data_IF_871213509026
#
_entry.id   IF_871213509026
#
_cell.length_a   1.000
_cell.length_b   1.000
_cell.length_c   1.000
_cell.angle_alpha   90.00
_cell.angle_beta   90.00
_cell.angle_gamma   90.00
#
_symmetry.space_group_name_H-M   'P 1'
#
loop_
_entity.id
_entity.type
_entity.pdbx_description
1 polymer ?
#
# COMPACT_ATOMS: atom_id res chain seq x y z
N UNK A 1 -5.74 -14.18 -10.21
CA UNK A 1 -5.02 -12.87 -10.31
C UNK A 1 -3.57 -13.81 -11.62
N UNK A 2 -2.90 -14.36 -11.41
CA UNK A 2 -2.03 -14.84 -12.71
C UNK A 2 -2.97 -14.96 -13.90
N UNK A 3 -4.35 -15.24 -13.93
CA UNK A 3 -4.68 -15.55 -14.87
C UNK A 3 -5.27 -14.08 -15.60
N UNK A 4 -5.41 -13.29 -14.61
CA UNK A 4 -5.89 -11.84 -15.00
C UNK A 4 -4.72 -10.98 -16.08
N UNK A 5 -2.91 -11.59 -15.71
CA UNK A 5 -2.29 -10.71 -15.66
C UNK A 5 -1.83 -9.28 -15.34
N UNK A 6 -2.81 -8.69 -14.28
CA UNK A 6 -2.68 -8.01 -13.60
C UNK A 6 -1.38 -7.63 -12.75
N UNK A 7 -0.99 -6.46 -12.32
CA UNK A 7 0.34 -6.37 -11.12
C UNK A 7 -0.15 -6.20 -10.02
N UNK A 8 -1.41 -6.19 -9.79
CA UNK A 8 -1.71 -5.57 -7.81
C UNK A 8 -3.55 -6.52 -8.01
N UNK A 9 -3.49 -6.72 -7.05
CA UNK A 9 -4.73 -7.21 -6.59
C UNK A 9 -6.00 -7.31 -6.54
N UNK A 10 -6.54 -7.24 -7.84
CA UNK A 10 -7.94 -6.88 -7.79
C UNK A 10 -9.31 -7.00 -6.74
N UNK A 11 -8.66 -7.47 -5.55
CA UNK A 11 -9.63 -7.65 -4.27
C UNK A 11 -8.70 -7.78 -3.08
N UNK A 12 -9.26 -8.08 -1.85
CA UNK A 12 -8.33 -7.17 -0.90
C UNK A 12 -8.26 -8.85 0.56
N UNK A 13 -9.34 -9.86 0.06
CA UNK A 13 -9.32 -11.34 0.33
C UNK A 13 -8.08 -12.12 0.53
N UNK A 14 -7.62 -12.06 -0.09
CA UNK A 14 -6.38 -13.50 -0.39
C UNK A 14 -6.09 -13.49 0.73
N UNK A 15 -5.36 -12.57 2.02
CA UNK A 15 -4.42 -12.99 2.87
C UNK A 15 -3.56 -14.01 3.24
N UNK A 16 -2.90 -14.36 2.39
CA UNK A 16 -2.00 -15.22 2.40
C UNK A 16 -2.83 -16.79 2.71
N UNK A 17 -3.36 -17.11 2.32
CA UNK A 17 -3.80 -18.26 2.68
C UNK A 17 -5.11 -18.79 3.67
N UNK A 18 -5.55 -20.14 3.80
CA UNK A 18 -6.30 -20.57 4.92
C UNK A 18 -5.52 -20.56 5.74
N UNK A 19 -5.57 -20.05 6.72
CA UNK A 19 -4.63 -19.96 7.99
C UNK A 19 -4.81 -19.03 8.81
N UNK A 20 -5.20 -19.58 10.29
CA UNK A 20 -5.45 -18.74 11.17
C UNK A 20 -4.00 -17.67 12.01
N UNK A 21 -4.50 -16.63 11.81
CA UNK A 21 -2.95 -15.70 12.18
C UNK A 21 -3.10 -14.50 13.27
N UNK A 22 -2.14 -15.01 14.25
CA UNK A 22 -1.57 -13.54 15.18
C UNK A 22 -1.38 -12.08 13.90
N UNK A 23 -2.46 -11.14 14.20
CA UNK A 23 -2.25 -9.92 13.21
C UNK A 23 -2.05 -9.09 13.98
N UNK A 24 -2.46 -8.60 15.40
CA UNK A 24 -1.59 -7.78 16.25
C UNK A 24 -1.58 -8.38 17.88
N UNK A 25 -0.76 -8.46 18.60
CA UNK A 25 -0.49 -8.53 19.98
C UNK A 25 0.39 -7.48 20.37
N UNK A 26 0.27 -5.91 21.16
CA UNK A 26 1.26 -5.38 21.47
C UNK A 26 1.03 -4.67 22.68
N UNK A 27 1.83 -3.76 23.34
CA UNK A 27 1.22 -2.96 24.36
C UNK A 27 1.68 -1.36 23.75
N UNK A 28 0.81 -0.62 24.31
CA UNK A 28 0.83 0.65 23.51
C UNK A 28 0.80 1.92 24.70
N UNK A 29 1.30 2.42 25.00
CA UNK A 29 1.35 3.88 25.88
C UNK A 29 1.42 5.10 25.46
N UNK A 30 0.54 5.70 25.84
CA UNK A 30 0.79 7.16 25.63
C UNK A 30 1.36 7.98 26.57
N UNK A 31 2.56 9.16 26.19
CA UNK A 31 3.36 9.69 27.20
C UNK A 31 3.31 11.05 26.99
N UNK A 32 3.60 12.13 27.33
CA UNK A 32 3.73 13.88 27.71
C UNK A 32 2.55 14.12 27.05
N UNK A 33 1.71 13.64 28.29
CA UNK A 33 -0.21 14.71 27.72
C UNK A 33 -0.13 13.91 26.30
N UNK A 34 -0.11 12.86 25.82
CA UNK A 34 -0.41 12.09 24.72
C UNK A 34 -0.07 12.74 23.58
N UNK A 35 1.02 13.71 23.79
CA UNK A 35 1.78 13.79 22.93
C UNK A 35 3.23 12.72 21.53
N UNK A 36 3.05 12.03 23.00
CA UNK A 36 4.15 10.95 22.65
C UNK A 36 3.40 9.42 22.15
N UNK A 37 2.73 8.74 21.85
CA UNK A 37 2.71 7.28 21.49
C UNK A 37 3.37 6.33 20.95
N UNK A 38 3.63 5.01 21.57
CA UNK A 38 4.59 4.44 21.59
C UNK A 38 3.63 3.19 21.40
N UNK A 39 4.20 2.38 20.78
CA UNK A 39 3.86 0.77 20.36
C UNK A 39 4.86 -0.60 20.41
N UNK A 40 4.83 -1.11 20.77
CA UNK A 40 5.58 -2.43 20.95
C UNK A 40 4.98 -3.53 21.31
N UNK A 41 5.56 -4.21 20.06
CA UNK A 41 5.16 -6.05 20.03
C UNK A 41 4.98 -6.47 18.28
N UNK A 42 4.00 -7.53 18.12
CA UNK A 42 3.44 -8.10 17.10
C UNK A 42 2.60 -6.89 16.20
N UNK A 43 3.04 -6.15 15.05
CA UNK A 43 2.38 -4.85 14.82
C UNK A 43 2.57 -5.61 12.69
N UNK A 44 1.24 -5.18 12.19
CA UNK A 44 1.57 -5.42 10.95
C UNK A 44 1.78 -3.79 10.27
N UNK A 45 2.78 -3.50 9.18
CA UNK A 45 3.13 -2.43 8.72
C UNK A 45 1.79 -1.49 8.55
N UNK A 46 1.22 -2.25 7.59
CA UNK A 46 -0.27 -1.29 7.13
C UNK A 46 -1.03 -0.73 8.30
N UNK A 47 -1.26 0.51 8.06
CA UNK A 47 -2.25 1.36 9.65
C UNK A 47 -1.26 1.50 10.34
N UNK A 48 -0.13 1.23 10.69
CA UNK A 48 0.93 2.11 11.51
C UNK A 48 1.68 3.06 10.61
N UNK A 49 1.77 2.64 9.61
CA UNK A 49 2.71 3.46 8.59
C UNK A 49 2.06 3.53 7.29
N UNK A 50 1.70 4.77 6.85
CA UNK A 50 1.09 4.93 5.38
C UNK A 50 -0.44 4.59 5.39
N UNK A 51 -1.40 5.48 6.55
CA UNK A 51 -2.52 5.18 6.63
C UNK A 51 -3.41 5.64 5.87
N UNK A 52 -3.39 5.40 4.79
CA UNK A 52 -4.23 5.23 3.43
C UNK A 52 -5.96 4.60 3.62
N UNK A 53 -6.62 4.85 3.85
CA UNK A 53 -8.18 4.28 4.01
C UNK A 53 -8.20 3.43 3.06
N UNK A 54 -9.16 2.05 2.79
CA UNK A 54 -9.41 0.98 2.09
C UNK A 54 -10.71 1.22 1.36
N UNK A 55 -11.31 2.39 0.94
CA UNK A 55 -12.79 2.38 0.49
C UNK A 55 -12.86 1.25 -1.09
N UNK A 56 -11.88 1.35 -1.44
CA UNK A 56 -11.63 0.56 -2.79
C UNK A 56 -11.68 -0.92 -2.41
N UNK A 57 -11.53 -1.65 -3.92
CA UNK A 57 -11.49 -3.23 -3.25
C UNK A 57 -10.31 -3.73 -4.37
N UNK A 58 -9.55 -2.72 -4.97
CA UNK A 58 -8.31 -2.46 -5.67
C UNK A 58 -7.72 -2.43 -4.75
N UNK A 59 -6.34 -3.59 -4.54
CA UNK A 59 -5.16 -3.18 -3.38
C UNK A 59 -4.66 -2.49 -4.06
N UNK A 60 -4.31 -2.03 -5.11
CA UNK A 60 -3.90 -0.32 -5.92
C UNK A 60 -4.40 0.44 -5.17
N UNK A 61 -5.03 0.52 -4.21
CA UNK A 61 -6.23 2.11 -4.24
C UNK A 61 -5.90 1.87 -2.50
N UNK A 62 -5.12 1.18 -1.72
CA UNK A 62 -5.44 1.05 -0.28
C UNK A 62 -4.20 0.99 0.46
N UNK A 63 -4.39 1.29 1.81
CA UNK A 63 -3.16 1.52 2.82
C UNK A 63 -1.91 0.62 2.44
N UNK A 64 -1.95 -0.65 2.02
CA UNK A 64 -0.91 -1.89 1.42
C UNK A 64 0.00 -1.44 0.47
N UNK A 65 -0.64 -0.31 -0.31
CA UNK A 65 0.56 -0.71 -1.56
C UNK A 65 1.57 -0.16 -1.66
N UNK A 66 2.65 0.12 -0.47
CA UNK A 66 3.65 0.61 0.01
C UNK A 66 4.75 -0.93 -0.30
N UNK A 67 3.45 -2.20 0.33
CA UNK A 67 3.93 -3.87 0.50
C UNK A 67 4.56 -4.11 -1.33
N UNK A 68 3.89 -3.45 -2.20
CA UNK A 68 3.76 -4.22 -3.46
C UNK A 68 5.03 -4.09 -4.07
N UNK A 69 5.86 -3.05 -3.72
CA UNK A 69 7.03 -2.01 -4.83
C UNK A 69 8.09 -2.84 -3.14
N UNK A 70 7.81 -2.45 -1.93
CA UNK A 70 9.00 -2.21 -0.90
C UNK A 70 8.82 -3.50 -0.44
N UNK A 71 10.13 -4.35 -0.32
CA UNK A 71 10.73 -5.46 -0.33
C UNK A 71 10.46 -6.17 1.26
N UNK A 72 9.84 -7.01 1.33
CA UNK A 72 9.39 -7.42 2.59
C UNK A 72 8.51 -6.52 3.76
N UNK A 73 7.92 -5.83 2.91
CA UNK A 73 7.28 -4.79 4.10
C UNK A 73 5.89 -5.72 4.11
N UNK A 74 5.93 -6.03 5.27
CA UNK A 74 4.61 -6.84 5.61
C UNK A 74 3.32 -6.18 6.10
N UNK A 75 2.50 -6.42 5.29
CA UNK A 75 0.92 -5.97 5.73
C UNK A 75 0.05 -6.92 6.23
N UNK A 76 -1.19 -6.10 6.87
CA UNK A 76 -2.61 -7.44 7.42
C UNK A 76 -2.70 -8.39 6.18
N UNK A 77 -2.60 -9.64 6.50
CA UNK A 77 -2.79 -10.72 7.97
C UNK A 77 -1.25 -10.61 8.68
N UNK A 78 0.11 -10.14 7.69
CA UNK A 78 1.02 -10.54 8.45
C UNK A 78 1.31 -9.57 9.49
N UNK A 79 2.03 -9.93 10.42
CA UNK A 79 2.89 -9.05 11.26
C UNK A 79 4.08 -9.59 11.58
N UNK A 80 5.22 -8.35 12.26
CA UNK A 80 6.22 -8.95 12.85
C UNK A 80 6.34 -8.22 13.94
N UNK A 81 7.94 -8.81 14.55
CA UNK A 81 7.96 -7.57 15.66
C UNK A 81 8.63 -6.40 15.07
N UNK A 82 7.93 -5.59 16.17
CA UNK A 82 8.48 -4.00 16.04
C UNK A 82 7.94 -3.02 17.28
N UNK A 83 8.61 -1.86 16.70
CA UNK A 83 7.93 -0.62 17.43
C UNK A 83 7.80 0.64 16.30
N UNK A 84 6.48 1.30 16.89
CA UNK A 84 6.37 2.51 16.42
C UNK A 84 6.34 3.50 17.78
N UNK A 85 6.42 5.03 17.21
CA UNK A 85 6.98 6.51 17.78
C UNK A 85 5.75 6.93 17.34
N UNK A 86 5.15 7.54 17.66
CA UNK A 86 4.32 9.02 17.05
C UNK A 86 4.41 10.22 18.33
N UNK A 87 5.00 11.38 17.51
CA UNK A 87 4.54 12.32 18.18
C UNK A 87 4.24 13.28 17.64
N UNK A 88 3.47 13.80 18.25
CA UNK A 88 2.56 14.99 17.92
C UNK A 88 3.79 16.69 18.46
N UNK A 89 4.01 17.40 17.01
CA UNK A 89 4.58 18.07 17.17
C UNK A 89 3.60 19.49 17.77
N UNK A 90 2.37 19.64 16.87
CA UNK A 90 1.62 20.60 17.43
C UNK A 90 -0.29 20.28 17.13
N UNK A 91 -0.84 21.02 16.49
CA UNK A 91 -1.83 20.63 16.23
C UNK A 91 -2.09 19.91 15.26
N UNK A 92 -0.86 20.38 14.33
CA UNK A 92 -0.92 20.20 12.73
C UNK A 92 -0.32 18.92 12.45
N UNK A 93 0.92 19.09 12.93
CA UNK A 93 2.13 18.12 12.50
C UNK A 93 2.06 17.41 13.33
N UNK A 94 3.02 15.98 12.86
CA UNK A 94 3.32 14.59 13.83
C UNK A 94 4.33 14.36 12.95
N UNK A 95 5.61 13.55 13.49
CA UNK A 95 6.45 12.94 13.20
C UNK A 95 6.49 11.55 13.42
N UNK A 96 6.31 10.12 12.67
CA UNK A 96 6.69 9.10 13.19
C UNK A 96 7.49 8.35 12.69
N UNK A 97 8.07 7.50 13.73
CA UNK A 97 9.04 6.28 13.26
C UNK A 97 8.43 5.22 13.93
N UNK A 98 9.11 3.82 12.95
CA UNK A 98 8.87 2.30 12.85
C UNK A 98 10.13 1.62 12.49
N UNK A 99 10.51 0.60 13.48
CA UNK A 99 11.45 -0.07 13.39
C UNK A 99 11.19 -1.97 13.58
N UNK A 100 10.83 -2.14 12.36
CA UNK A 100 10.63 -3.90 12.62
C UNK A 100 11.60 -4.58 12.18
N UNK A 101 11.57 -5.77 12.98
CA UNK A 101 12.33 -7.43 12.23
C UNK A 101 11.95 -7.13 10.73
N UNK A 102 13.21 -7.79 9.88
CA UNK A 102 12.60 -8.46 8.48
C UNK A 102 12.69 -10.28 9.30
N UNK A 103 11.59 -10.93 8.84
CA UNK A 103 11.48 -12.57 9.06
C UNK A 103 10.93 -13.08 8.23
N UNK A 104 10.96 -13.18 6.69
CA UNK A 104 9.86 -14.05 6.12
C UNK A 104 9.48 -15.16 6.30
N UNK A 105 10.02 -15.50 7.43
CA UNK A 105 9.15 -16.78 7.85
C UNK A 105 7.77 -16.93 8.73
N UNK A 106 7.54 -15.11 8.59
CA UNK A 106 6.22 -15.23 9.06
C UNK A 106 5.54 -15.16 8.49
N UNK A 107 5.53 -15.29 6.92
CA UNK A 107 4.92 -15.66 5.84
C UNK A 107 4.07 -16.99 6.05
N UNK A 108 5.04 -18.14 6.29
CA UNK A 108 4.91 -19.39 6.65
C UNK A 108 3.27 -19.74 7.08
N UNK A 109 2.43 -20.85 6.95
CA UNK A 109 1.72 -21.15 7.68
C UNK A 109 1.53 -21.32 9.12
N UNK A 110 3.28 -22.40 9.52
CA UNK A 110 3.31 -22.75 10.58
C UNK A 110 3.69 -21.61 11.80
N UNK A 111 3.40 -20.56 11.19
CA UNK A 111 3.69 -19.51 11.87
C UNK A 111 2.91 -18.25 12.36
N UNK A 112 2.05 -19.00 11.70
CA UNK A 112 0.55 -18.04 12.09
C UNK A 112 0.00 -17.72 13.32
N UNK A 113 0.47 -18.63 14.62
CA UNK A 113 -0.09 -18.24 15.72
C UNK A 113 1.25 -17.65 16.45
N UNK A 114 1.82 -18.17 15.87
CA UNK A 114 3.71 -17.73 16.64
C UNK A 114 3.93 -16.67 17.40
N UNK A 115 4.09 -16.82 18.80
CA UNK A 115 3.80 -15.66 19.79
C UNK A 115 5.85 -15.29 19.85
N UNK A 116 6.40 -16.20 19.27
CA UNK A 116 7.79 -16.13 19.33
C UNK A 116 8.12 -15.08 18.67
N UNK A 117 9.69 -15.14 18.09
CA UNK A 117 10.50 -14.94 16.80
C UNK A 117 11.29 -16.27 16.25
N UNK A 118 10.57 -16.51 15.46
CA UNK A 118 11.29 -17.71 14.81
C UNK A 118 12.62 -17.14 14.21
N UNK A 119 13.47 -18.51 14.12
CA UNK A 119 15.10 -17.96 13.78
C UNK A 119 15.11 -17.64 12.03
N UNK A 120 15.65 -16.77 11.43
CA UNK A 120 15.45 -16.29 9.90
C UNK A 120 15.48 -14.75 9.82
N UNK A 121 15.31 -13.55 11.05
CA UNK A 121 15.43 -12.79 10.86
C UNK A 121 16.97 -12.18 9.85
N UNK A 122 16.59 -11.15 8.70
CA UNK A 122 17.07 -11.14 7.46
C UNK A 122 17.77 -9.85 7.57
N UNK A 123 17.36 -9.00 8.74
CA UNK A 123 17.21 -7.37 8.21
C UNK A 123 16.40 -6.69 9.50
N UNK A 124 16.53 -5.31 9.23
CA UNK A 124 15.59 -4.39 9.61
C UNK A 124 14.91 -3.81 9.11
N UNK A 125 13.54 -3.35 9.19
CA UNK A 125 12.57 -2.37 8.40
C UNK A 125 12.44 -1.37 9.04
N UNK A 126 13.60 0.10 8.90
CA UNK A 126 13.04 1.10 9.45
C UNK A 126 12.32 2.20 8.38
N UNK A 127 11.32 3.13 8.68
CA UNK A 127 10.40 4.12 8.66
C UNK A 127 10.54 5.67 9.59
N UNK A 128 10.71 6.60 8.76
CA UNK A 128 10.05 7.52 9.27
C UNK A 128 9.20 8.50 8.15
N UNK A 129 7.91 8.96 9.21
CA UNK A 129 7.08 9.90 8.32
C UNK A 129 6.73 11.13 9.47
N UNK A 130 6.62 12.24 8.56
CA UNK A 130 6.08 13.37 8.79
C UNK A 130 4.84 13.96 8.34
N UNK A 131 3.78 13.65 9.33
CA UNK A 131 2.82 14.08 8.77
C UNK A 131 2.03 15.34 9.34
N UNK A 132 1.34 16.28 8.68
CA UNK A 132 0.86 17.55 8.18
C UNK A 132 -0.89 17.47 7.91
N UNK A 133 -1.43 18.32 8.41
CA UNK A 133 -3.31 18.11 8.86
C UNK A 133 -3.50 19.44 9.12
N UNK A 134 -3.44 19.85 7.71
CA UNK A 134 -4.32 21.46 7.49
C UNK A 134 -5.26 21.73 7.68
N UNK A 135 -6.16 22.81 7.42
CA UNK A 135 -7.18 23.67 6.98
C UNK A 135 -7.24 24.41 6.23
N UNK A 136 -7.58 24.13 4.96
CA UNK A 136 -7.35 25.12 4.19
C UNK A 136 -8.76 25.38 3.81
N UNK A 137 -9.15 26.64 3.33
CA UNK A 137 -10.42 27.18 3.43
C UNK A 137 -11.55 26.47 4.90
N UNK A 138 -11.38 26.14 5.65
CA UNK A 138 -12.23 25.62 6.58
C UNK A 138 -12.25 23.66 6.40
N UNK A 139 -11.78 23.67 5.25
CA UNK A 139 -11.86 22.33 4.78
C UNK A 139 -10.62 21.24 5.34
N UNK A 140 -10.71 20.32 5.66
CA UNK A 140 -9.44 19.34 6.46
C UNK A 140 -8.67 18.98 5.18
N UNK A 141 -7.42 18.93 5.48
CA UNK A 141 -6.56 18.20 4.22
C UNK A 141 -5.53 16.97 5.64
N UNK A 142 -4.68 16.28 5.20
CA UNK A 142 -4.05 15.01 5.21
C UNK A 142 -2.86 15.02 4.32
N UNK A 143 -1.70 15.55 4.95
CA UNK A 143 -0.30 14.74 3.88
C UNK A 143 0.61 14.40 4.52
N UNK A 144 1.59 13.59 4.00
CA UNK A 144 2.36 12.48 4.59
C UNK A 144 3.37 12.45 3.68
N UNK A 145 5.09 12.50 3.96
CA UNK A 145 5.97 12.18 3.38
C UNK A 145 6.74 10.88 4.32
N UNK A 146 6.93 9.79 3.75
CA UNK A 146 7.44 8.77 4.26
C UNK A 146 8.88 8.60 3.38
N UNK A 147 9.51 8.28 4.21
CA UNK A 147 11.10 7.31 3.92
C UNK A 147 10.93 6.13 4.36
N UNK A 148 11.88 5.29 4.13
CA UNK A 148 11.87 4.04 4.77
C UNK A 148 13.18 3.39 4.50
N UNK A 149 13.82 2.76 4.80
CA UNK A 149 15.04 2.14 4.66
C UNK A 149 14.76 0.28 5.00
N UNK A 150 15.08 -0.87 4.41
CA UNK A 150 15.37 -2.24 4.98
C UNK A 150 17.00 -2.74 4.61
N UNK A 151 17.66 -2.83 5.50
CA UNK A 151 18.32 -3.76 5.36
C UNK A 151 18.82 -5.30 5.31
N UNK A 152 17.89 -5.89 4.91
CA UNK A 152 17.66 -7.48 3.98
C UNK A 152 19.22 -7.80 3.36
N UNK A 153 18.86 -8.69 3.00
CA UNK A 153 19.49 -8.97 1.63
C UNK A 153 18.75 -9.30 0.51
N UNK A 154 19.64 -8.58 -0.42
CA UNK A 154 18.15 -8.58 -1.82
C UNK A 154 19.31 -8.97 -3.31
N UNK A 155 18.44 -9.37 -3.88
CA UNK A 155 19.23 -9.38 -5.72
C UNK A 155 19.04 -7.97 -6.48
N UNK A 156 19.85 -7.71 -7.65
CA UNK A 156 20.05 -7.00 -8.30
C UNK A 156 19.08 -7.45 -9.05
N UNK A 157 18.47 -6.64 -9.70
CA UNK A 157 16.64 -7.37 -10.79
C UNK A 157 17.69 -6.88 -12.81
N UNK A 158 18.86 -6.93 -12.50
CA UNK A 158 19.68 -6.73 -14.27
C UNK A 158 21.09 -6.75 -13.89
N UNK A 159 21.77 -6.60 -12.70
CA UNK A 159 23.24 -6.46 -13.02
C UNK A 159 24.01 -7.57 -12.14
N UNK A 160 25.15 -8.46 -12.79
CA UNK A 160 25.59 -9.36 -11.67
C UNK A 160 26.68 -8.50 -10.88
N UNK A 161 27.33 -9.69 -10.57
CA UNK A 161 28.52 -8.71 -9.18
C UNK A 161 29.22 -7.93 -9.72
N UNK A 162 29.81 -8.03 -10.69
CA UNK A 162 30.57 -7.45 -12.06
C UNK A 162 29.71 -6.50 -12.76
N UNK A 163 28.79 -5.97 -12.61
CA UNK A 163 28.20 -4.65 -12.80
C UNK A 163 27.41 -5.09 -14.00
N UNK A 164 27.41 -6.04 -14.81
CA UNK A 164 27.43 -6.26 -16.55
C UNK A 164 25.51 -6.88 -16.42
N UNK A 165 24.79 -6.93 -17.49
CA UNK A 165 23.98 -7.32 -17.63
C UNK A 165 23.60 -8.99 -17.52
N UNK A 166 22.92 -9.22 -16.32
CA UNK A 166 22.73 -10.73 -16.58
C UNK A 166 21.82 -11.64 -17.45
N UNK A 167 21.51 -10.95 -18.22
CA UNK A 167 20.99 -11.77 -19.69
C UNK A 167 21.92 -12.06 -20.63
N UNK A 168 23.14 -11.18 -20.34
CA UNK A 168 24.36 -10.89 -21.31
C UNK A 168 25.25 -12.33 -20.85
N UNK A 169 25.62 -11.98 -19.52
CA UNK A 169 26.56 -12.77 -18.72
C UNK A 169 26.67 -13.62 -18.23
N UNK A 170 25.13 -14.38 -17.53
CA UNK A 170 24.56 -15.55 -17.41
C UNK A 170 25.01 -16.05 -15.88
N UNK A 171 25.88 -14.91 -15.73
CA UNK A 171 26.31 -15.03 -13.80
C UNK A 171 24.77 -14.95 -12.77
N UNK A 172 25.11 -15.30 -11.48
CA UNK A 172 24.55 -14.55 -10.12
C UNK A 172 23.88 -13.16 -10.46
N UNK A 173 22.49 -12.64 -10.37
CA UNK A 173 22.95 -11.71 -9.54
C UNK A 173 23.61 -10.66 -8.99
N UNK A 174 23.92 -9.67 -8.64
CA UNK A 174 24.77 -8.97 -7.83
C UNK A 174 23.84 -9.13 -6.22
N UNK A 175 24.61 -9.04 -5.06
CA UNK A 175 23.66 -8.39 -3.54
C UNK A 175 23.56 -7.67 -3.79
N UNK A 176 22.97 -6.44 -2.64
CA UNK A 176 22.48 -5.56 -1.80
C UNK A 176 22.27 -5.83 -0.78
N UNK A 177 22.66 -5.18 0.27
CA UNK A 177 22.61 -5.50 1.55
C UNK A 177 21.50 -4.63 2.13
N UNK A 178 20.90 -3.61 1.46
CA UNK A 178 19.61 -2.75 1.53
C UNK A 178 18.97 -2.31 0.58
N UNK A 179 17.71 -1.89 0.92
CA UNK A 179 17.06 -1.44 -0.30
C UNK A 179 16.62 -0.57 0.92
N UNK A 180 15.68 0.91 -0.30
CA UNK A 180 15.47 2.18 0.46
C UNK A 180 14.22 2.80 -0.82
N UNK A 181 13.33 3.61 -0.12
CA UNK A 181 12.41 4.25 -0.87
C UNK A 181 11.92 5.57 -0.06
N UNK A 182 10.67 5.44 -0.64
CA UNK A 182 9.47 6.70 -0.02
C UNK A 182 8.05 6.89 -0.39
N UNK A 183 7.42 7.04 -0.03
CA UNK A 183 5.67 7.55 -0.10
C UNK A 183 5.48 9.21 0.01
N UNK A 184 4.91 9.57 -1.13
CA UNK A 184 4.19 11.05 -0.56
C UNK A 184 2.81 10.48 -0.93
N UNK A 185 1.54 11.10 0.56
CA UNK A 185 0.51 11.08 0.52
C UNK A 185 -0.22 12.48 0.15
N UNK A 186 -1.20 12.47 0.14
CA UNK A 186 -2.42 13.63 0.33
C UNK A 186 -3.76 13.08 -0.30
N UNK A 187 -4.52 13.67 1.15
CA UNK A 187 -6.24 13.97 0.68
C UNK A 187 -6.35 15.27 0.89
N UNK A 188 -7.31 15.61 0.44
CA UNK A 188 -7.49 17.29 0.48
C UNK A 188 -9.13 17.23 0.28
N UNK A 189 -10.15 17.33 1.64
CA UNK A 189 -11.70 17.87 1.04
C UNK A 189 -11.65 18.89 0.39
N UNK A 190 -12.42 19.15 -0.53
CA UNK A 190 -12.12 20.54 -1.38
C UNK A 190 -13.32 21.43 -1.30
N UNK A 191 -14.73 20.07 -0.71
CA UNK A 191 -15.94 21.19 -0.43
C UNK A 191 -17.06 19.87 0.19
N UNK A 192 -17.70 20.88 1.16
CA UNK A 192 -19.05 20.15 1.68
C UNK A 192 -20.21 20.95 1.77
N UNK A 193 -21.01 20.57 1.37
CA UNK A 193 -22.27 20.78 1.28
C UNK A 193 -23.14 22.03 2.79
N UNK A 194 -23.39 22.86 2.88
CA UNK A 194 -24.38 23.89 3.61
C UNK A 194 -25.85 23.51 4.15
N UNK A 195 -26.09 22.51 2.87
CA UNK A 195 -27.59 21.92 3.01
C UNK A 195 -27.52 20.57 3.46
N UNK A 196 -26.42 19.56 3.19
CA UNK A 196 -26.71 18.56 3.55
C UNK A 196 -25.18 18.26 4.12
N UNK A 197 -24.87 18.53 5.44
CA UNK A 197 -23.54 18.35 6.41
C UNK A 197 -22.93 16.86 5.50
N UNK A 198 -23.16 15.58 5.60
CA UNK A 198 -22.37 14.57 4.81
C UNK A 198 -22.17 14.85 3.67
N UNK A 199 -22.74 15.42 2.70
CA UNK A 199 -22.05 15.44 1.38
C UNK A 199 -21.07 16.20 1.61
N UNK A 200 -19.67 16.07 1.02
CA UNK A 200 -18.51 16.24 1.03
C UNK A 200 -17.77 15.57 -0.61
N UNK A 201 -16.89 16.38 -0.52
CA UNK A 201 -16.04 15.79 -2.04
C UNK A 201 -14.75 16.32 -1.10
N UNK A 202 -13.85 14.17 -1.14
CA UNK A 202 -12.34 14.57 -0.69
C UNK A 202 -11.50 14.00 -2.25
N UNK A 203 -10.63 15.05 -2.56
CA UNK A 203 -9.60 14.13 -3.46
C UNK A 203 -8.52 13.71 -2.81
N UNK A 204 -7.95 12.67 -3.53
CA UNK A 204 -6.08 12.29 -2.84
C UNK A 204 -5.15 11.90 -3.89
N UNK A 205 -3.96 11.54 -3.35
CA UNK A 205 -2.83 11.94 -4.37
C UNK A 205 -2.11 11.25 -3.74
N UNK A 206 -1.79 9.60 -4.62
CA UNK A 206 -0.42 9.42 -3.38
C UNK A 206 0.59 8.88 -4.89
N UNK A 207 2.14 9.26 -4.17
CA UNK A 207 3.56 8.78 -4.87
C UNK A 207 4.05 7.81 -4.54
N UNK A 208 4.42 6.90 -4.79
CA UNK A 208 5.18 5.60 -4.36
C UNK A 208 6.60 5.09 -5.11
N UNK A 209 7.41 5.70 -4.97
CA UNK A 209 8.78 5.57 -4.99
C UNK A 209 9.47 4.05 -4.69
N UNK A 210 9.83 3.50 -5.61
CA UNK A 210 10.50 1.98 -4.78
C UNK A 210 12.19 2.48 -5.11
N UNK A 211 13.06 1.06 -4.45
CA UNK A 211 14.39 0.87 -5.49
C UNK A 211 14.35 0.56 -6.59
N UNK A 212 15.00 1.52 -7.18
CA UNK A 212 15.01 0.83 -8.79
C UNK A 212 16.36 -0.54 -9.04
N UNK A 213 16.90 -0.84 -7.86
CA UNK A 213 18.22 -1.96 -7.84
C UNK A 213 17.38 -3.17 -7.71
N UNK A 214 15.96 -3.88 -6.95
CA UNK A 214 15.93 -4.65 -6.63
C UNK A 214 13.88 -4.59 -6.27
N UNK A 215 13.47 -3.97 -7.35
CA UNK A 215 12.28 -3.63 -7.11
C UNK A 215 11.59 -3.93 -8.75
N UNK A 216 10.52 -4.43 -9.40
CA UNK A 216 9.97 -5.19 -10.22
C UNK A 216 8.70 -3.23 -10.82
N UNK A 217 8.23 -3.44 -9.75
CA UNK A 217 7.31 -1.93 -10.18
C UNK A 217 8.47 -0.74 -9.13
N UNK A 218 8.73 0.04 -10.43
CA UNK A 218 9.64 1.25 -10.08
C UNK A 218 8.71 2.44 -9.65
N UNK A 219 7.62 2.44 -9.13
CA UNK A 219 6.96 3.82 -9.31
C UNK A 219 5.20 3.49 -9.48
N UNK A 220 4.64 4.02 -8.32
CA UNK A 220 3.03 3.83 -8.16
C UNK A 220 2.67 5.36 -8.65
N UNK A 221 1.67 5.88 -9.06
CA UNK A 221 0.87 7.01 -8.67
C UNK A 221 -0.59 6.31 -8.89
N UNK A 222 -1.34 7.41 -8.11
CA UNK A 222 -2.74 7.24 -7.48
C UNK A 222 -3.03 8.64 -7.58
N UNK A 223 -4.15 9.08 -8.24
CA UNK A 223 -5.43 10.08 -8.18
C UNK A 223 -7.04 9.60 -7.58
N UNK A 224 -7.50 10.12 -7.17
CA UNK A 224 -9.04 10.07 -6.97
C UNK A 224 -10.00 10.85 -6.75
N UNK A 225 -11.17 10.55 -5.80
CA UNK A 225 -12.31 11.18 -5.34
C UNK A 225 -13.28 10.49 -5.08
N UNK A 226 -14.10 10.95 -3.81
CA UNK A 226 -14.79 10.42 -3.28
C UNK A 226 -15.45 11.15 -2.72
N UNK A 227 -16.78 11.05 -2.99
CA UNK A 227 -18.47 11.89 -2.82
C UNK A 227 -18.79 11.24 -1.48
N UNK A 228 -18.97 11.45 -0.68
CA UNK A 228 -19.95 10.97 0.64
C UNK A 228 -21.42 11.81 -0.52
N UNK A 229 -22.44 11.02 0.40
CA UNK A 229 -23.82 11.59 0.63
C UNK A 229 -24.45 11.92 -0.88
N UNK A 230 -23.45 10.85 -1.84
CA UNK A 230 -23.93 11.28 -3.53
C UNK A 230 -25.57 12.15 -3.39
N UNK A 231 -26.20 11.50 -2.74
CA UNK A 231 -28.11 11.67 -2.89
C UNK A 231 -28.56 12.20 -1.67
N UNK A 232 -29.23 12.99 -1.83
CA UNK A 232 -29.71 14.04 -0.52
C UNK A 232 -30.70 12.63 0.44
N UNK A 233 -31.42 11.57 -0.33
CA UNK A 233 -32.31 10.75 0.24
C UNK A 233 -31.23 9.67 1.08
N UNK A 234 -29.97 9.56 0.77
CA UNK A 234 -28.78 8.41 0.83
C UNK A 234 -28.07 9.47 1.42
N UNK A 235 -27.74 9.58 2.83
CA UNK A 235 -26.85 10.59 3.43
C UNK A 235 -25.75 9.95 3.62
N UNK A 236 -25.81 8.61 3.66
CA UNK A 236 -24.62 7.32 4.34
C UNK A 236 -23.80 6.76 2.98
N UNK A 237 -24.51 6.88 1.81
CA UNK A 237 -23.67 6.71 0.69
C UNK A 237 -22.89 7.17 0.42
N UNK A 238 -21.15 6.68 -0.43
CA UNK A 238 -20.31 6.49 -0.93
C UNK A 238 -20.30 6.68 -2.57
N UNK A 239 -19.58 7.55 -3.19
CA UNK A 239 -19.08 7.21 -4.78
C UNK A 239 -17.81 7.12 -4.66
N UNK A 240 -16.95 6.79 -5.07
CA UNK A 240 -15.79 6.63 -4.82
C UNK A 240 -15.10 6.39 -6.44
N UNK A 241 -14.15 7.40 -7.42
CA UNK A 241 -13.03 6.89 -8.31
C UNK A 241 -12.07 6.96 -8.11
N UNK A 242 -10.84 5.68 -8.67
CA UNK A 242 -9.40 5.79 -8.25
C UNK A 242 -8.78 5.45 -9.87
N UNK A 243 -7.90 6.09 -9.75
CA UNK A 243 -7.18 6.23 -11.22
C UNK A 243 -5.78 6.08 -10.90
N UNK A 244 -5.23 5.01 -11.23
CA UNK A 244 -3.38 4.60 -10.80
C UNK A 244 -3.10 4.35 -12.22
N UNK A 245 -1.65 4.12 -11.89
CA UNK A 245 -0.46 4.49 -13.12
C UNK A 245 1.01 3.30 -12.52
N UNK A 246 1.47 2.30 -12.91
CA UNK A 246 2.42 1.21 -12.29
C UNK A 246 3.40 1.71 -13.29
N UNK A 247 4.60 2.07 -12.72
CA UNK A 247 6.00 2.34 -13.94
C UNK A 247 6.59 1.16 -13.42
N UNK A 248 6.83 -0.35 -14.27
CA UNK A 248 7.72 -1.00 -14.67
C UNK A 248 8.75 -0.38 -14.72
N UNK A 249 10.18 -1.20 -13.62
CA UNK A 249 11.14 -0.92 -13.67
C UNK A 249 12.14 -0.82 -15.16
N UNK A 250 12.90 0.31 -15.34
CA UNK A 250 13.78 0.51 -16.57
C UNK A 250 14.37 -0.56 -16.76
N UNK A 251 15.60 -1.33 -15.78
CA UNK A 251 16.86 -2.26 -15.90
C UNK A 251 15.60 -4.00 -15.83
N UNK A 252 14.53 -3.70 -15.42
CA UNK A 252 13.73 -5.04 -15.41
C UNK A 252 13.16 -5.22 -16.90
N UNK A 253 12.65 -4.12 -17.96
CA UNK A 253 12.52 -3.70 -18.80
C UNK A 253 13.80 -4.12 -20.14
N UNK A 254 14.98 -3.14 -19.67
CA UNK A 254 15.85 -3.59 -20.67
C UNK A 254 16.61 -5.38 -20.17
N UNK A 255 16.75 -6.00 -19.14
CA UNK A 255 16.54 -7.52 -19.01
C UNK A 255 15.91 -8.78 -20.14
N UNK A 256 14.74 -8.14 -20.01
CA UNK A 256 13.67 -8.63 -20.85
C UNK A 256 13.77 -8.66 -22.42
N UNK A 257 14.26 -7.60 -22.63
CA UNK A 257 14.66 -6.92 -24.39
C UNK A 257 15.68 -7.55 -24.72
N UNK A 258 16.94 -7.97 -23.42
CA UNK A 258 18.21 -8.23 -23.80
C UNK A 258 17.95 -10.41 -23.94
N UNK A 259 17.03 -10.71 -23.39
CA UNK A 259 16.61 -11.92 -23.55
C UNK A 259 15.46 -12.36 -24.61
N UNK A 260 15.07 -10.99 -25.50
CA UNK A 260 14.21 -11.52 -26.42
C UNK A 260 12.68 -11.79 -25.98
N UNK A 261 12.54 -11.18 -24.88
CA UNK A 261 11.07 -11.83 -24.04
C UNK A 261 10.20 -10.26 -24.42
N UNK A 262 8.98 -10.57 -24.34
CA UNK A 262 8.35 -9.03 -23.96
C UNK A 262 8.33 -8.07 -23.48
N UNK A 263 7.99 -7.01 -23.64
CA UNK A 263 8.91 -5.92 -22.59
C UNK A 263 7.62 -5.02 -22.03
N UNK A 264 7.57 -5.30 -20.50
CA UNK A 264 6.27 -4.48 -20.05
C UNK A 264 6.98 -3.26 -20.31
N UNK A 265 5.70 -2.26 -19.75
CA UNK A 265 6.11 -0.89 -19.74
C UNK A 265 5.32 0.23 -18.64
N UNK A 266 3.65 0.01 -18.87
CA UNK A 266 3.11 0.61 -17.65
C UNK A 266 1.87 0.14 -17.87
N UNK A 267 1.09 -0.18 -16.70
CA UNK A 267 -0.36 -0.52 -16.46
C UNK A 267 -1.29 0.42 -16.07
N UNK A 268 -2.42 0.61 -16.15
CA UNK A 268 -3.09 1.74 -15.18
C UNK A 268 -4.49 1.31 -15.04
N UNK A 269 -4.59 0.74 -13.75
CA UNK A 269 -6.11 0.82 -13.19
C UNK A 269 -6.79 1.64 -12.80
N UNK A 270 -7.77 1.27 -12.76
CA UNK A 270 -8.89 2.17 -12.16
C UNK A 270 -10.05 1.52 -11.63
N UNK A 271 -10.65 1.97 -10.44
CA UNK A 271 -12.23 1.54 -9.77
C UNK A 271 -12.85 2.47 -10.18
N UNK A 272 -14.29 2.41 -10.44
CA UNK A 272 -15.23 2.80 -9.39
C UNK A 272 -16.26 2.09 -8.93
N UNK A 273 -16.92 2.79 -7.67
CA UNK A 273 -17.34 1.80 -6.21
C UNK A 273 -18.61 2.82 -6.21
N UNK A 274 -19.91 2.25 -5.70
CA UNK A 274 -20.78 2.69 -4.97
C UNK A 274 -21.08 2.09 -3.90
N UNK A 275 -20.79 2.64 -2.65
CA UNK A 275 -21.08 1.88 -0.96
C UNK A 275 -22.30 2.22 -0.99
N UNK A 276 -23.31 1.60 -1.04
CA UNK A 276 -24.92 1.70 -0.30
C UNK A 276 -24.56 1.21 1.45
N UNK A 277 -24.98 1.91 2.06
CA UNK A 277 -25.24 1.91 3.43
C UNK A 277 -26.86 1.11 3.81
N UNK A 278 -26.98 -0.06 3.90
CA UNK A 278 -27.75 -0.61 4.11
C UNK A 278 -28.66 -0.56 5.59
N UNK A 279 -27.95 -0.57 6.63
CA UNK A 279 -27.62 -0.53 7.74
C UNK A 279 -26.97 0.26 8.37
N UNK A 280 -27.12 0.69 9.80
CA UNK A 280 -25.35 1.21 10.28
C UNK A 280 -24.50 0.18 10.54
N UNK A 281 -25.09 -1.02 10.25
CA UNK A 281 -24.29 -2.26 10.68
C UNK A 281 -23.79 -2.96 9.30
N UNK A 282 -24.23 -2.73 8.09
CA UNK A 282 -24.06 -3.41 6.97
C UNK A 282 -23.78 -2.22 5.10
N UNK A 283 -23.08 -2.60 5.09
CA UNK A 283 -22.69 -1.56 3.71
C UNK A 283 -22.55 -3.15 2.69
N UNK A 284 -23.00 -2.75 1.55
CA UNK A 284 -22.61 -3.31 -0.06
C UNK A 284 -21.75 -2.33 -0.94
N UNK A 285 -20.78 -2.62 -1.56
CA UNK A 285 -19.73 -1.76 -2.21
C UNK A 285 -19.72 -2.70 -3.76
N UNK A 286 -20.86 -2.29 -4.61
CA UNK A 286 -20.26 -3.10 -5.84
C UNK A 286 -19.54 -1.97 -6.50
N UNK A 287 -18.71 -2.28 -7.25
CA UNK A 287 -17.64 -1.88 -7.74
C UNK A 287 -17.24 -2.78 -9.23
N UNK A 288 -16.52 -1.72 -10.04
CA UNK A 288 -16.24 -1.82 -11.81
C UNK A 288 -15.15 -1.89 -11.85
N UNK A 289 -14.21 -2.68 -12.47
CA UNK A 289 -12.60 -2.26 -12.15
C UNK A 289 -12.17 -2.31 -14.02
N UNK A 290 -10.94 -1.66 -14.04
CA UNK A 290 -10.63 -1.63 -15.54
C UNK A 290 -9.23 -1.65 -15.41
N UNK A 291 -8.00 -2.52 -16.39
CA UNK A 291 -7.16 -2.29 -16.64
C UNK A 291 -6.64 -2.44 -17.62
N UNK A 292 -6.04 -1.09 -18.00
CA UNK A 292 -5.45 -1.01 -19.24
C UNK A 292 -4.12 -1.11 -19.06
N UNK A 293 -3.66 -1.84 -20.51
CA UNK A 293 -2.00 -2.79 -20.58
C UNK A 293 -2.10 -3.53 -19.16
N UNK A 294 -2.57 -4.68 -19.37
CA UNK A 294 -2.69 -5.51 -17.87
C UNK A 294 -1.06 -6.08 -17.66
N UNK A 295 -0.74 -5.86 -16.61
CA UNK A 295 0.93 -6.71 -16.55
C UNK A 295 2.34 -5.88 -17.17
N UNK A 296 1.48 -4.24 -18.07
CA UNK A 296 2.25 -3.63 -18.43
C UNK A 296 2.47 -3.54 -19.86
N UNK A 297 1.83 -4.49 -20.73
CA UNK A 297 1.98 -5.00 -21.79
C UNK A 297 1.09 -3.94 -22.27
N UNK A 298 1.49 -2.97 -23.38
CA UNK A 298 0.72 -2.82 -24.85
C UNK A 298 -0.16 -3.43 -25.66
N UNK A 299 0.27 -4.61 -25.42
CA UNK A 299 -0.62 -5.80 -26.54
C UNK A 299 -1.37 -6.59 -26.17
N UNK A 300 -1.63 -6.58 -24.69
CA UNK A 300 -2.56 -7.39 -23.63
C UNK A 300 -4.04 -6.88 -23.87
N UNK A 301 -4.85 -8.17 -23.95
CA UNK A 301 -6.35 -7.42 -24.01
C UNK A 301 -6.57 -6.81 -22.47
N UNK A 302 -7.46 -5.81 -22.52
CA UNK A 302 -8.01 -4.69 -21.51
C UNK A 302 -8.76 -5.61 -20.74
N UNK A 303 -8.77 -5.19 -19.28
CA UNK A 303 -9.25 -6.32 -18.55
C UNK A 303 -10.66 -5.74 -17.61
N UNK A 304 -11.81 -6.21 -17.59
CA UNK A 304 -12.80 -5.54 -16.94
C UNK A 304 -13.00 -6.77 -15.56
N UNK A 305 -13.01 -6.01 -14.54
CA UNK A 305 -13.79 -6.86 -13.34
C UNK A 305 -14.84 -6.47 -12.64
N UNK A 306 -15.69 -7.07 -12.72
CA UNK A 306 -16.90 -6.53 -11.39
C UNK A 306 -16.92 -7.31 -9.92
N UNK A 307 -17.07 -6.40 -9.18
CA UNK A 307 -17.10 -6.83 -7.72
C UNK A 307 -17.82 -6.51 -6.70
N UNK A 308 -17.96 -6.93 -5.61
CA UNK A 308 -19.15 -6.85 -4.43
C UNK A 308 -18.54 -6.62 -3.42
N UNK A 309 -18.30 -5.90 -2.39
CA UNK A 309 -17.53 -6.04 -1.23
C UNK A 309 -18.86 -6.13 -0.36
N UNK A 310 -18.90 -6.68 1.02
CA UNK A 310 -19.69 -6.68 1.71
C UNK A 310 -19.09 -6.12 3.34
N UNK A 311 -19.43 -5.11 4.12
CA UNK A 311 -18.79 -5.04 5.28
C UNK A 311 -19.92 -5.32 6.45
N UNK A 312 -19.73 -5.74 7.55
CA UNK A 312 -20.62 -6.10 8.50
C UNK A 312 -19.97 -5.73 9.37
N UNK A 313 -20.39 -5.12 10.35
CA UNK A 313 -19.58 -4.29 11.82
C UNK A 313 -20.64 -5.06 12.88
N UNK A 314 -20.14 -5.28 13.94
CA UNK A 314 -21.39 -5.42 15.12
C UNK A 314 -20.74 -5.16 16.31
#
# INVERSE_FOLDING_TARGET
EADLGVLLQPQEIHGYGSVTRLVQFYYQQALLDDRLLVKLGRLPMSGEIYPFACPFQNLGFCGTVPGYVTPNWFTWPISQWGATARYQLDAEWSLQTALYQVNPRFTEREQGLNFGSPSGITGYHAVAELGWTPTFAGQPGAYRLGLWRNTGDFEDIYRDAAGRPMALSGAPAAEHDKASGGYLMAEQQLWQSSAVAERRLKLFANFIPSDPDVTYIERIWQVGGILSAPFASRPNDELGLGLGRLEINDDARKRRREQGEPVPNVEYPAELYYRVALTPAISLTPNVQYFHQPGGFEEAQDVVVMGLKTVVSF
#
